data_IF_783297262792
#
_entry.id   IF_783297262792
#
_cell.length_a   1.000
_cell.length_b   1.000
_cell.length_c   1.000
_cell.angle_alpha   90.00
_cell.angle_beta   90.00
_cell.angle_gamma   90.00
#
_symmetry.space_group_name_H-M   'P 1'
#
loop_
_entity.id
_entity.type
_entity.pdbx_description
1 polymer ?
#
# COMPACT_ATOMS: atom_id res chain seq x y z
N UNK A 1 -11.43 7.48 -6.73
CA UNK A 1 -10.32 7.09 -7.28
C UNK A 1 -10.34 7.78 -8.79
N UNK A 2 -9.01 8.24 -9.37
CA UNK A 2 -8.29 9.03 -10.65
C UNK A 2 -8.21 6.85 -11.18
N UNK A 3 -8.73 6.61 -12.34
CA UNK A 3 -7.81 5.85 -12.79
C UNK A 3 -6.81 6.02 -13.66
N UNK A 4 -5.95 5.13 -13.93
CA UNK A 4 -4.99 4.90 -15.26
C UNK A 4 -5.49 4.92 -16.34
N UNK A 5 -4.45 5.77 -17.60
CA UNK A 5 -5.45 5.71 -18.76
C UNK A 5 -5.76 4.17 -19.50
N UNK A 6 -4.23 3.30 -18.71
CA UNK A 6 -4.02 1.98 -19.32
C UNK A 6 -3.49 1.16 -18.17
N UNK A 7 -4.74 0.90 -17.50
CA UNK A 7 -4.28 -0.09 -16.47
C UNK A 7 -3.45 -1.98 -16.72
N UNK A 8 -3.07 -2.22 -18.06
CA UNK A 8 -2.45 -3.26 -18.52
C UNK A 8 -1.23 -2.49 -17.80
N UNK A 9 -0.88 -1.36 -18.79
CA UNK A 9 0.39 -0.79 -19.15
C UNK A 9 0.92 -0.54 -17.46
N UNK A 10 0.21 -0.17 -16.39
CA UNK A 10 0.25 -0.05 -15.19
C UNK A 10 0.79 -1.31 -14.42
N UNK A 11 -0.04 -2.35 -15.05
CA UNK A 11 0.07 -3.34 -14.17
C UNK A 11 1.34 -4.22 -15.00
N UNK A 12 1.93 -4.09 -15.73
CA UNK A 12 3.12 -4.95 -16.61
C UNK A 12 4.09 -4.36 -16.15
N UNK A 13 4.08 -2.46 -15.54
CA UNK A 13 5.31 -1.64 -14.85
C UNK A 13 5.23 -2.65 -13.74
N UNK A 14 4.47 -2.79 -13.14
CA UNK A 14 4.66 -3.14 -11.70
C UNK A 14 4.92 -4.31 -11.27
N UNK A 15 4.31 -5.28 -12.38
CA UNK A 15 4.67 -6.78 -11.55
C UNK A 15 5.61 -7.03 -12.69
N UNK A 16 5.85 -7.26 -13.77
CA UNK A 16 6.75 -7.47 -14.64
C UNK A 16 8.62 -6.49 -14.94
N UNK A 17 8.23 -5.50 -15.02
CA UNK A 17 9.40 -4.32 -14.99
C UNK A 17 9.94 -3.75 -13.63
N UNK A 18 9.41 -4.17 -12.44
CA UNK A 18 9.35 -3.60 -11.49
C UNK A 18 9.61 -2.37 -11.54
N UNK A 19 8.91 -1.08 -12.02
CA UNK A 19 9.40 -0.14 -12.00
C UNK A 19 7.88 1.21 -11.85
N UNK A 20 8.02 2.31 -11.44
CA UNK A 20 6.55 2.89 -11.06
C UNK A 20 5.85 2.62 -12.87
N UNK A 21 4.85 3.05 -12.78
CA UNK A 21 4.13 3.58 -13.93
C UNK A 21 3.84 5.48 -13.96
N UNK A 22 4.00 6.00 -15.00
CA UNK A 22 3.82 7.20 -15.09
C UNK A 22 2.46 8.02 -14.95
N UNK A 23 1.58 7.26 -14.98
CA UNK A 23 0.05 7.66 -14.89
C UNK A 23 -0.41 6.48 -14.06
N UNK A 24 -0.09 6.18 -12.91
CA UNK A 24 -0.50 5.69 -12.15
C UNK A 24 -2.46 5.82 -11.37
N UNK A 25 -2.89 4.54 -11.36
CA UNK A 25 -4.39 5.08 -10.68
C UNK A 25 -4.14 5.53 -9.36
N UNK A 26 -4.59 6.48 -8.88
CA UNK A 26 -4.81 6.74 -7.43
C UNK A 26 -6.04 6.99 -6.66
N UNK A 27 -5.84 6.11 -5.46
CA UNK A 27 -6.82 6.38 -4.81
C UNK A 27 -6.86 7.35 -3.43
N UNK A 28 -8.14 8.05 -3.55
CA UNK A 28 -8.19 9.51 -2.43
C UNK A 28 -8.84 9.22 -1.34
N UNK A 29 -8.75 9.17 0.09
CA UNK A 29 -9.20 8.74 0.87
C UNK A 29 -9.23 10.35 1.44
N UNK A 30 -10.55 10.95 2.01
CA UNK A 30 -10.39 12.50 2.49
C UNK A 30 -11.06 12.36 3.77
N UNK A 31 -10.57 11.53 5.05
CA UNK A 31 -11.03 11.24 6.12
C UNK A 31 -11.73 11.89 7.01
N UNK A 32 -11.41 13.30 6.81
CA UNK A 32 -12.00 14.62 7.42
C UNK A 32 -13.20 15.30 6.82
N UNK A 33 -13.72 14.46 5.54
CA UNK A 33 -14.84 14.63 5.40
C UNK A 33 -15.98 13.84 6.04
N UNK A 34 -15.49 12.41 6.80
CA UNK A 34 -16.53 11.87 7.48
C UNK A 34 -16.30 11.88 8.96
N UNK A 35 -14.94 12.24 9.42
CA UNK A 35 -14.26 12.23 11.08
C UNK A 35 -13.77 13.87 10.85
N UNK A 36 -15.11 14.70 11.43
CA UNK A 36 -13.90 15.83 11.20
C UNK A 36 -12.83 16.19 12.12
N UNK A 37 -12.41 15.81 13.22
CA UNK A 37 -11.61 15.80 13.83
C UNK A 37 -10.33 14.94 13.37
N UNK A 38 -10.13 14.34 12.30
CA UNK A 38 -9.29 13.99 11.42
C UNK A 38 -8.23 15.22 10.73
N UNK A 39 -8.43 16.58 10.83
CA UNK A 39 -7.88 17.73 10.43
C UNK A 39 -8.72 19.28 10.91
N UNK A 40 -7.69 19.94 11.15
CA UNK A 40 -7.92 21.14 11.61
C UNK A 40 -9.06 21.70 10.83
N UNK A 41 -9.80 22.96 12.30
CA UNK A 41 -10.48 23.91 11.39
C UNK A 41 -10.00 24.35 9.78
N UNK A 42 -11.23 23.87 8.69
CA UNK A 42 -10.65 24.59 7.81
C UNK A 42 -9.74 24.31 6.52
N UNK A 43 -9.11 22.58 7.02
CA UNK A 43 -8.60 22.02 6.56
C UNK A 43 -9.19 20.39 6.17
N UNK A 44 -8.46 19.60 5.33
CA UNK A 44 -8.57 18.58 4.75
C UNK A 44 -7.46 17.70 5.38
N UNK A 45 -7.68 16.27 5.45
CA UNK A 45 -6.83 15.26 5.81
C UNK A 45 -7.28 14.69 4.24
N UNK A 46 -5.91 14.33 3.62
CA UNK A 46 -6.29 13.29 2.07
C UNK A 46 -5.29 12.35 2.43
N UNK A 47 -5.96 10.82 2.52
CA UNK A 47 -4.81 9.46 2.21
C UNK A 47 -4.76 9.69 1.20
N UNK A 48 -3.55 9.28 0.21
CA UNK A 48 -3.24 9.34 -1.05
C UNK A 48 -2.85 8.18 -1.17
N UNK A 49 -2.98 7.18 -1.83
CA UNK A 49 -2.71 5.46 -2.44
C UNK A 49 -2.03 5.42 -3.80
N UNK A 50 -1.26 5.04 -4.17
CA UNK A 50 -0.86 4.18 -5.43
C UNK A 50 -0.25 3.41 -5.44
N UNK A 51 -0.69 2.27 -6.83
CA UNK A 51 -0.29 0.73 -6.97
C UNK A 51 1.94 1.13 -7.01
N UNK A 52 2.80 0.07 -6.18
CA UNK A 52 3.64 0.48 -6.86
C UNK A 52 4.26 -1.14 -6.46
N UNK A 53 5.30 -1.09 -7.11
CA UNK A 53 6.09 -2.52 -6.87
C UNK A 53 7.29 -2.57 -5.76
N UNK A 54 7.21 -3.55 -5.52
CA UNK A 54 8.14 -3.68 -4.03
C UNK A 54 9.52 -3.30 -4.38
N UNK A 55 10.43 -2.75 -3.21
CA UNK A 55 11.48 -2.18 -3.56
C UNK A 55 12.39 -3.61 -3.81
N UNK A 56 13.14 -3.22 -5.04
CA UNK A 56 14.44 -3.86 -5.83
C UNK A 56 15.42 -3.02 -5.84
N UNK A 57 16.16 -2.19 -5.04
CA UNK A 57 16.69 -1.54 -4.96
C UNK A 57 16.53 0.20 -6.62
N UNK A 58 15.28 0.45 -6.41
CA UNK A 58 14.82 1.29 -7.64
C UNK A 58 15.37 2.96 -6.82
N UNK A 59 16.18 3.52 -7.36
CA UNK A 59 15.90 5.16 -6.94
C UNK A 59 14.50 5.70 -6.42
N UNK A 60 14.50 5.75 -5.19
CA UNK A 60 13.38 6.00 -4.42
C UNK A 60 12.97 7.97 -4.38
N UNK A 61 14.55 8.19 -4.12
CA UNK A 61 14.24 9.27 -3.99
C UNK A 61 14.01 10.28 -5.40
N UNK A 62 14.65 9.90 -6.70
CA UNK A 62 14.29 10.60 -7.75
C UNK A 62 12.72 10.00 -8.10
N UNK A 63 12.34 8.96 -8.11
CA UNK A 63 11.08 8.25 -8.67
C UNK A 63 10.10 9.24 -7.69
N UNK A 64 9.97 9.08 -6.47
CA UNK A 64 9.31 10.00 -5.49
C UNK A 64 8.43 11.43 -6.21
N UNK A 65 9.66 12.24 -6.25
CA UNK A 65 9.88 13.54 -6.68
C UNK A 65 8.98 13.31 -8.44
N UNK A 66 9.48 12.96 -9.18
CA UNK A 66 8.30 12.31 -10.42
C UNK A 66 7.01 12.00 -10.42
N UNK A 67 6.93 11.07 -9.42
CA UNK A 67 5.29 10.80 -9.43
C UNK A 67 4.30 12.03 -8.89
N UNK A 68 5.41 12.28 -7.73
CA UNK A 68 4.65 13.18 -7.01
C UNK A 68 3.92 14.63 -7.81
N UNK A 69 4.59 15.19 -8.82
CA UNK A 69 4.17 16.03 -9.91
C UNK A 69 3.26 15.15 -10.99
N UNK A 70 3.20 13.88 -11.25
CA UNK A 70 2.37 13.28 -12.19
C UNK A 70 0.98 13.38 -11.21
N UNK A 71 1.38 13.10 -10.03
CA UNK A 71 0.06 12.85 -9.16
C UNK A 71 -0.94 14.24 -9.02
N UNK A 72 0.43 15.02 -8.50
CA UNK A 72 -0.73 16.51 -8.52
C UNK A 72 -1.37 17.28 -9.60
N UNK A 73 -0.31 17.04 -10.90
CA UNK A 73 -0.86 17.28 -12.41
C UNK A 73 -2.12 16.24 -12.45
N UNK A 74 -2.55 15.11 -12.66
CA UNK A 74 -3.80 13.86 -12.73
C UNK A 74 -4.63 14.64 -11.61
N UNK A 75 -4.61 15.05 -10.00
CA UNK A 75 -5.53 15.55 -9.78
C UNK A 75 -5.82 16.96 -9.92
N UNK A 76 -5.45 17.65 -10.27
CA UNK A 76 -5.38 19.34 -10.31
C UNK A 76 -6.69 18.92 -11.73
N UNK A 77 -6.04 18.45 -12.88
CA UNK A 77 -6.59 18.37 -14.20
C UNK A 77 -8.29 17.38 -13.96
N UNK A 78 -7.80 16.50 -13.04
CA UNK A 78 -9.55 15.83 -12.80
C UNK A 78 -10.57 16.10 -12.21
N UNK A 79 -9.94 17.10 -10.98
CA UNK A 79 -10.67 17.60 -10.15
C UNK A 79 -10.74 19.13 -10.36
N UNK A 80 -10.08 19.70 -11.61
CA UNK A 80 -10.46 21.24 -12.14
C UNK A 80 -9.88 22.15 -10.79
N UNK A 81 -9.02 21.80 -10.29
CA UNK A 81 -8.62 22.00 -8.82
C UNK A 81 -6.71 22.80 -8.79
N UNK A 82 -6.71 23.49 -8.52
CA UNK A 82 -4.97 23.79 -8.10
C UNK A 82 -4.48 23.46 -6.23
N UNK A 83 -4.43 21.77 -6.49
CA UNK A 83 -4.28 21.55 -4.87
C UNK A 83 -2.71 21.54 -4.62
N UNK A 84 -1.74 21.93 -5.12
CA UNK A 84 -0.74 22.28 -4.83
C UNK A 84 -0.34 23.45 -4.34
N UNK A 85 -1.78 24.62 -4.69
CA UNK A 85 -1.26 25.89 -3.69
C UNK A 85 -2.32 25.75 -2.10
N UNK A 86 -2.75 24.53 -2.09
CA UNK A 86 -3.55 24.50 -0.44
C UNK A 86 -2.72 22.73 0.03
N UNK A 87 -1.61 22.53 -0.15
CA UNK A 87 -0.47 21.71 0.38
C UNK A 87 0.03 22.08 1.75
N UNK A 88 -0.56 21.47 2.91
CA UNK A 88 0.13 22.69 4.34
C UNK A 88 1.29 21.81 4.86
N UNK A 89 1.41 20.05 4.53
CA UNK A 89 2.00 19.42 5.06
C UNK A 89 1.69 18.21 4.01
N UNK A 90 3.02 17.60 4.08
CA UNK A 90 2.78 16.43 3.18
C UNK A 90 3.92 15.63 3.40
N UNK A 91 3.52 14.07 3.52
CA UNK A 91 4.59 13.00 3.95
C UNK A 91 4.21 12.25 2.78
N UNK A 92 5.36 11.67 2.12
CA UNK A 92 5.31 10.24 1.42
C UNK A 92 6.15 9.29 2.05
N UNK A 93 5.61 8.12 1.83
CA UNK A 93 6.43 7.09 1.84
C UNK A 93 6.36 5.92 0.74
N UNK A 94 7.72 5.77 0.25
CA UNK A 94 8.26 4.76 -0.59
C UNK A 94 8.05 3.18 -0.13
N UNK A 95 8.18 2.30 -0.78
CA UNK A 95 8.46 0.95 -0.76
C UNK A 95 9.26 0.56 0.63
N UNK A 96 10.89 1.76 -0.40
CA UNK A 96 11.90 1.54 1.03
C UNK A 96 11.30 2.01 2.34
N UNK A 97 10.70 3.25 2.47
CA UNK A 97 10.26 3.63 3.73
C UNK A 97 9.30 2.81 4.45
N UNK A 98 8.65 2.29 4.02
CA UNK A 98 7.71 1.39 4.33
C UNK A 98 8.50 0.25 4.97
N UNK A 99 9.59 -0.36 4.40
CA UNK A 99 10.42 -1.58 4.79
C UNK A 99 11.03 -1.22 5.94
N UNK A 100 11.77 0.07 6.20
CA UNK A 100 12.39 0.28 7.17
C UNK A 100 11.72 0.81 8.51
N UNK A 101 10.42 1.19 8.70
CA UNK A 101 9.73 1.56 9.45
C UNK A 101 9.06 0.57 10.04
N UNK A 102 8.85 -0.57 9.08
CA UNK A 102 7.74 -1.89 9.64
C UNK A 102 8.51 -3.41 10.00
N UNK A 103 9.39 -3.34 9.21
CA UNK A 103 10.55 -4.67 8.57
C UNK A 103 9.52 -5.47 7.70
N UNK A 104 8.86 -4.74 7.05
CA UNK A 104 8.20 -5.95 5.89
C UNK A 104 9.50 -5.80 4.47
N UNK A 105 9.45 -7.21 4.50
CA UNK A 105 10.34 -7.20 3.21
C UNK A 105 10.19 -6.90 1.74
N UNK A 106 11.12 -5.95 1.50
CA UNK A 106 10.91 -5.39 0.61
C UNK A 106 9.96 -4.23 0.32
N UNK A 107 9.26 -3.61 1.68
CA UNK A 107 8.37 -3.04 1.40
C UNK A 107 6.89 -3.48 1.35
N UNK A 108 6.81 -4.81 1.17
CA UNK A 108 5.51 -5.50 1.15
C UNK A 108 4.21 -5.75 2.12
N UNK A 109 3.93 -4.63 2.53
CA UNK A 109 2.93 -4.48 3.64
C UNK A 109 2.03 -5.76 4.21
N UNK A 110 1.45 -6.58 2.90
CA UNK A 110 0.69 -7.96 2.99
C UNK A 110 1.49 -9.16 2.61
N UNK A 111 2.51 -8.80 2.67
CA UNK A 111 3.39 -10.45 1.91
C UNK A 111 3.02 -10.87 0.39
N UNK A 112 3.17 -11.74 0.17
CA UNK A 112 3.17 -11.89 -1.38
C UNK A 112 1.96 -11.51 -1.93
N UNK A 113 2.17 -11.39 -3.23
CA UNK A 113 1.23 -11.06 -3.69
C UNK A 113 0.11 -11.37 -4.23
N UNK A 114 -1.08 -11.57 -4.19
CA UNK A 114 -2.51 -12.48 -4.83
C UNK A 114 -2.76 -12.60 -5.77
N UNK A 115 -1.41 -12.98 -7.07
CA UNK A 115 -1.59 -12.74 -8.39
C UNK A 115 -2.48 -13.44 -9.30
N UNK A 116 -1.78 -14.82 -8.42
CA UNK A 116 -2.65 -16.14 -9.12
C UNK A 116 -3.23 -16.42 -8.10
N UNK A 117 -3.91 -17.79 -8.58
CA UNK A 117 -5.45 -18.88 -7.75
C UNK A 117 -4.04 -19.41 -6.36
N UNK A 118 -3.14 -19.63 -6.68
CA UNK A 118 -2.66 -20.38 -5.99
C UNK A 118 -1.89 -19.70 -4.93
N UNK A 119 -1.32 -18.07 -5.21
CA UNK A 119 -0.74 -17.57 -4.45
C UNK A 119 -1.61 -17.08 -3.45
N UNK A 120 -2.78 -16.74 -3.48
CA UNK A 120 -4.27 -16.31 -3.02
C UNK A 120 -4.45 -17.75 -1.66
N UNK A 121 -4.38 -18.47 -2.38
CA UNK A 121 -4.73 -19.71 -1.57
C UNK A 121 -3.23 -20.68 -0.47
N UNK A 122 -2.22 -20.04 -0.95
CA UNK A 122 -0.78 -20.86 -0.60
C UNK A 122 0.07 -19.69 0.11
N UNK A 123 -1.18 -18.93 1.24
CA UNK A 123 -0.24 -17.80 1.95
C UNK A 123 0.52 -19.04 3.37
N UNK A 124 1.64 -18.23 3.58
CA UNK A 124 2.75 -18.54 4.44
C UNK A 124 1.31 -19.08 5.81
N UNK A 125 1.37 -20.21 6.23
CA UNK A 125 1.07 -21.01 7.44
C UNK A 125 1.26 -19.88 8.94
N UNK A 126 -0.14 -19.94 9.67
CA UNK A 126 -0.31 -19.48 11.11
C UNK A 126 1.24 -20.04 12.01
N UNK A 127 1.94 -21.25 11.56
CA UNK A 127 2.66 -22.26 12.70
C UNK A 127 4.09 -22.46 11.48
N UNK A 128 5.03 -22.91 11.85
CA UNK A 128 6.48 -23.52 11.55
C UNK A 128 6.31 -24.65 11.90
N UNK A 129 6.26 -24.99 10.26
CA UNK A 129 6.52 -27.04 10.04
C UNK A 129 8.11 -27.19 10.33
N UNK A 130 8.94 -25.89 10.34
CA UNK A 130 10.55 -26.82 11.04
C UNK A 130 10.51 -26.44 12.66
N UNK A 131 10.16 -25.41 13.14
CA UNK A 131 10.41 -25.07 14.11
C UNK A 131 9.30 -24.99 15.19
N UNK A 132 9.03 -26.14 16.10
CA UNK A 132 8.47 -26.24 17.09
C UNK A 132 8.02 -25.32 17.90
N UNK A 133 6.66 -24.73 18.21
CA UNK A 133 5.83 -24.16 19.30
C UNK A 133 6.49 -22.47 18.66
N UNK A 134 6.63 -22.75 17.37
CA UNK A 134 6.77 -21.03 16.52
C UNK A 134 5.31 -21.04 15.59
N UNK A 135 4.70 -19.76 16.02
CA UNK A 135 3.73 -18.70 15.38
C UNK A 135 3.91 -17.97 14.45
N UNK A 136 2.58 -17.79 13.82
CA UNK A 136 2.87 -16.52 12.78
C UNK A 136 1.06 -15.94 12.44
N UNK A 137 1.15 -14.23 13.11
CA UNK A 137 -0.15 -13.89 13.02
C UNK A 137 -0.08 -12.42 12.33
N UNK A 138 -0.80 -12.02 11.44
CA UNK A 138 -0.66 -10.84 10.93
C UNK A 138 -1.10 -10.93 9.51
N UNK A 139 -0.72 -9.50 9.08
CA UNK A 139 -1.64 -9.82 7.20
C UNK A 139 -0.68 -10.39 6.46
N UNK A 140 0.57 -10.62 6.65
CA UNK A 140 1.41 -11.26 5.77
C UNK A 140 1.11 -12.93 5.81
N UNK A 141 0.55 -13.50 6.73
CA UNK A 141 0.42 -14.73 6.72
C UNK A 141 -1.47 -15.40 6.16
N UNK A 142 -1.73 -16.43 6.37
CA UNK A 142 -3.44 -17.09 6.20
C UNK A 142 -3.89 -16.21 7.45
N UNK A 143 -5.41 -15.69 7.31
CA UNK A 143 -5.66 -15.45 5.61
C UNK A 143 -5.37 -13.98 4.98
N UNK A 144 -4.32 -12.99 5.32
CA UNK A 144 -4.06 -12.60 4.74
C UNK A 144 -4.43 -10.89 5.21
N UNK A 145 -4.01 -9.87 4.77
CA UNK A 145 -4.41 -8.50 4.90
C UNK A 145 -5.05 -7.72 5.24
N UNK A 146 -5.83 -7.01 6.03
CA UNK A 146 -6.78 -5.94 6.45
C UNK A 146 -6.90 -6.19 7.89
N UNK A 147 -7.47 -5.62 8.43
CA UNK A 147 -7.84 -5.20 10.53
C UNK A 147 -8.96 -7.11 10.18
N UNK A 148 -9.51 -7.21 9.65
CA UNK A 148 -10.62 -8.26 10.11
C UNK A 148 -9.92 -9.15 9.56
N UNK A 149 -8.78 -9.60 9.07
CA UNK A 149 -8.22 -11.11 8.48
C UNK A 149 -6.81 -11.08 9.09
N UNK A 150 -6.62 -10.09 9.94
CA UNK A 150 -5.43 -10.16 10.59
C UNK A 150 -5.88 -10.21 11.94
N UNK A 151 -7.31 -10.32 12.70
CA UNK A 151 -7.68 -10.68 13.70
C UNK A 151 -7.81 -12.24 13.46
N UNK A 152 -8.79 -12.49 12.42
CA UNK A 152 -9.26 -13.75 12.16
C UNK A 152 -7.79 -14.48 12.25
N UNK A 153 -6.19 -14.09 11.61
CA UNK A 153 -4.83 -14.92 11.74
C UNK A 153 -4.65 -15.08 13.40
N UNK A 154 -4.91 -13.89 14.22
CA UNK A 154 -4.58 -14.17 15.42
C UNK A 154 -5.30 -14.92 16.78
N UNK A 155 -6.94 -15.24 16.11
CA UNK A 155 -7.41 -16.12 16.50
C UNK A 155 -7.41 -17.74 16.30
N UNK A 156 -7.04 -17.96 14.89
CA UNK A 156 -6.59 -18.86 14.19
C UNK A 156 -4.96 -19.71 15.04
N UNK A 157 -4.51 -18.64 15.64
CA UNK A 157 -2.57 -19.03 16.45
C UNK A 157 -3.14 -18.86 18.00
N UNK A 158 -4.34 -18.38 18.20
CA UNK A 158 -4.58 -18.79 19.68
C UNK A 158 -5.36 -19.91 20.15
N UNK A 159 -5.88 -20.65 19.20
CA UNK A 159 -6.76 -21.82 19.27
C UNK A 159 -5.34 -22.90 18.59
N UNK A 160 -4.37 -22.60 18.36
CA UNK A 160 -2.82 -23.28 17.97
C UNK A 160 -2.28 -23.66 18.99
N UNK A 161 -2.21 -22.75 20.13
CA UNK A 161 -1.11 -23.06 21.31
C UNK A 161 -2.00 -23.24 22.58
N UNK A 162 -3.29 -23.61 22.40
CA UNK A 162 -3.71 -24.96 23.51
C UNK A 162 -3.44 -25.88 23.59
#
# INVERSE_FOLDING_TARGET
IIFSKNNYKEFDYIFNKKLMYEDPTIYICPTSKVVKNDAPKGCENWFILINSPYDSGQDWNNIKNTLRQNIIKKINHTLNISIDKHIVMEEVFTPKDIEIKTLSQYGSLYGSSSNSIMSAFLRHPNFSKKIKNLYFCGGSVHPGGGIPLCLNSAKIVSELIK
#
